data_IF_847110193714
#
_entry.id   IF_847110193714
#
_cell.length_a   1.000
_cell.length_b   1.000
_cell.length_c   1.000
_cell.angle_alpha   90.00
_cell.angle_beta   90.00
_cell.angle_gamma   90.00
#
_symmetry.space_group_name_H-M   'P 1'
#
loop_
_entity.id
_entity.type
_entity.pdbx_description
1 polymer ?
#
# COMPACT_ATOMS: atom_id res chain seq x y z
N UNK A 1 -7.82 -2.21 2.47
CA UNK A 1 -9.20 -2.38 3.35
C UNK A 1 -8.76 -2.90 4.57
N UNK A 2 -8.89 -1.89 5.59
CA UNK A 2 -9.24 -2.07 6.87
C UNK A 2 -10.00 -2.84 7.28
N UNK A 3 -10.48 -3.89 8.01
CA UNK A 3 -11.34 -3.93 8.95
C UNK A 3 -11.46 -3.64 10.19
N UNK A 4 -12.98 -2.80 10.67
CA UNK A 4 -12.94 -2.39 11.82
C UNK A 4 -14.47 -3.03 12.48
N UNK A 5 -14.53 -2.47 14.00
CA UNK A 5 -15.29 -3.29 14.95
C UNK A 5 -15.31 -2.49 16.25
N UNK A 6 -16.96 -2.10 16.38
CA UNK A 6 -16.87 -0.98 17.87
C UNK A 6 -15.83 -2.06 19.06
N UNK A 7 -15.04 -0.93 19.50
CA UNK A 7 -14.34 -0.95 21.05
C UNK A 7 -15.17 -1.90 22.25
N UNK A 8 -16.08 -1.02 22.00
CA UNK A 8 -16.93 -1.54 23.33
C UNK A 8 -17.18 -2.98 23.05
N UNK A 9 -17.97 -3.56 21.82
CA UNK A 9 -17.97 -4.82 21.42
C UNK A 9 -16.89 -5.87 21.94
N UNK A 10 -16.23 -5.19 21.14
CA UNK A 10 -14.69 -6.14 20.57
C UNK A 10 -14.58 -6.27 22.32
N UNK A 11 -14.20 -5.54 23.07
CA UNK A 11 -13.75 -6.19 25.15
C UNK A 11 -14.42 -6.52 25.46
N UNK A 12 -15.71 -6.86 25.41
CA UNK A 12 -16.89 -7.98 25.95
C UNK A 12 -16.54 -9.29 25.44
N UNK A 13 -15.87 -9.08 23.86
CA UNK A 13 -15.50 -10.48 23.67
C UNK A 13 -14.65 -11.65 24.38
N UNK A 14 -14.73 -12.91 24.34
CA UNK A 14 -13.86 -13.92 24.79
C UNK A 14 -12.37 -13.96 24.33
N UNK A 15 -11.01 -13.74 25.31
CA UNK A 15 -10.10 -13.36 24.39
C UNK A 15 -9.75 -14.69 23.44
N UNK A 16 -10.19 -15.92 23.11
CA UNK A 16 -9.98 -16.87 22.42
C UNK A 16 -10.49 -16.65 21.05
N UNK A 17 -12.08 -15.80 21.09
CA UNK A 17 -12.59 -15.13 20.48
C UNK A 17 -11.93 -13.85 19.31
N UNK A 18 -11.42 -13.04 20.28
CA UNK A 18 -10.49 -11.99 20.07
C UNK A 18 -9.23 -12.29 19.12
N UNK A 19 -8.52 -13.12 19.73
CA UNK A 19 -7.39 -14.13 19.04
C UNK A 19 -8.31 -14.44 17.59
N UNK A 20 -8.73 -15.55 17.71
CA UNK A 20 -9.61 -15.76 16.55
C UNK A 20 -10.05 -14.51 15.18
N UNK A 21 -10.79 -14.23 15.89
CA UNK A 21 -10.92 -12.99 14.99
C UNK A 21 -9.85 -11.91 14.28
N UNK A 22 -8.80 -11.81 15.22
CA UNK A 22 -7.34 -10.92 14.46
C UNK A 22 -7.13 -11.84 13.94
N UNK A 23 -6.72 -13.06 14.01
CA UNK A 23 -6.43 -13.52 13.28
C UNK A 23 -6.90 -14.15 11.57
N UNK A 24 -8.08 -14.21 11.86
CA UNK A 24 -9.06 -14.19 10.46
C UNK A 24 -9.00 -12.81 9.42
N UNK A 25 -8.69 -11.81 10.23
CA UNK A 25 -8.90 -10.79 9.65
C UNK A 25 -7.73 -10.41 8.91
N UNK A 26 -6.72 -10.77 9.83
CA UNK A 26 -5.12 -10.69 9.27
C UNK A 26 -5.27 -11.38 7.80
N UNK A 27 -5.63 -13.10 8.01
CA UNK A 27 -5.92 -13.97 6.79
C UNK A 27 -6.36 -13.26 5.56
N UNK A 28 -7.67 -12.62 6.04
CA UNK A 28 -8.89 -12.39 4.93
C UNK A 28 -8.34 -10.82 4.42
N UNK A 29 -7.53 -10.05 5.33
CA UNK A 29 -6.57 -8.98 4.77
C UNK A 29 -5.77 -9.46 3.54
N UNK A 30 -4.69 -10.40 4.12
CA UNK A 30 -4.01 -10.98 2.73
C UNK A 30 -4.35 -11.50 1.73
N UNK A 31 -5.25 -12.23 1.94
CA UNK A 31 -6.41 -13.18 0.86
C UNK A 31 -6.82 -12.05 -0.23
N UNK A 32 -7.59 -11.10 0.34
CA UNK A 32 -8.33 -9.82 -0.46
C UNK A 32 -7.54 -9.24 -1.10
N UNK A 33 -6.36 -8.65 -1.00
CA UNK A 33 -5.55 -7.93 -1.43
C UNK A 33 -4.53 -8.73 -2.60
N UNK A 34 -3.89 -9.65 -1.89
CA UNK A 34 -3.09 -10.75 -3.01
C UNK A 34 -4.14 -11.65 -3.83
N UNK A 35 -5.21 -12.03 -3.63
CA UNK A 35 -5.38 -13.22 -4.47
C UNK A 35 -6.68 -12.56 -5.30
N UNK A 36 -7.65 -12.14 -4.61
CA UNK A 36 -8.76 -11.78 -5.60
C UNK A 36 -8.32 -10.09 -5.98
N UNK A 37 -8.11 -9.08 -5.55
CA UNK A 37 -7.83 -7.71 -6.72
C UNK A 37 -6.96 -8.07 -7.69
N UNK A 38 -5.68 -9.39 -8.11
CA UNK A 38 -5.17 -9.39 -8.90
C UNK A 38 -5.58 -10.39 -10.21
N UNK A 39 -7.01 -11.18 -9.81
CA UNK A 39 -7.89 -11.94 -10.33
C UNK A 39 -8.67 -10.65 -10.76
N UNK A 40 -9.00 -9.95 -9.95
CA UNK A 40 -10.28 -9.36 -10.54
C UNK A 40 -9.45 -8.15 -11.55
N UNK A 41 -7.92 -7.41 -11.55
CA UNK A 41 -7.52 -6.53 -12.07
C UNK A 41 -7.20 -7.51 -13.83
N UNK A 42 -6.87 -8.55 -13.48
CA UNK A 42 -6.75 -9.66 -14.93
C UNK A 42 -7.72 -9.71 -15.61
N UNK A 43 -8.89 -9.77 -14.91
CA UNK A 43 -10.31 -10.28 -15.61
C UNK A 43 -10.70 -8.83 -16.28
N UNK A 44 -10.87 -7.66 -15.94
CA UNK A 44 -11.05 -6.03 -15.84
C UNK A 44 -9.76 -5.72 -17.62
N UNK A 45 -8.61 -6.26 -17.66
CA UNK A 45 -7.55 -6.24 -18.63
C UNK A 45 -7.99 -7.05 -19.55
N UNK A 46 -8.53 -8.35 -19.48
CA UNK A 46 -8.82 -9.04 -20.55
C UNK A 46 -10.49 -8.65 -21.28
N UNK A 47 -11.43 -7.94 -20.55
CA UNK A 47 -12.72 -7.65 -20.98
C UNK A 47 -12.53 -6.14 -21.60
N UNK A 48 -11.36 -5.53 -21.08
CA UNK A 48 -10.76 -4.23 -22.10
C UNK A 48 -9.95 -4.53 -23.63
N UNK A 49 -9.11 -5.43 -23.28
CA UNK A 49 -8.43 -5.90 -24.39
C UNK A 49 -9.61 -6.66 -25.54
N UNK A 50 -11.11 -7.29 -25.16
CA UNK A 50 -11.65 -7.98 -25.83
C UNK A 50 -12.63 -6.36 -26.20
N UNK A 51 -12.74 -5.20 -25.76
CA UNK A 51 -13.35 -3.99 -26.50
C UNK A 51 -12.33 -3.42 -27.17
N UNK A 52 -11.28 -3.93 -27.87
CA UNK A 52 -10.03 -3.53 -28.45
C UNK A 52 -9.15 -2.34 -27.89
N UNK A 53 -9.55 -2.01 -26.56
CA UNK A 53 -8.11 -1.23 -25.81
C UNK A 53 -6.72 -2.10 -26.13
N UNK A 54 -5.96 -1.02 -26.43
CA UNK A 54 -4.71 -1.61 -26.41
C UNK A 54 -4.13 -1.02 -25.48
N UNK A 55 -3.37 -1.73 -24.91
CA UNK A 55 -2.35 -1.68 -23.23
C UNK A 55 -1.05 -1.53 -24.14
N UNK A 56 -0.26 -0.32 -23.21
CA UNK A 56 0.81 -0.36 -23.51
C UNK A 56 1.50 0.05 -22.42
N UNK A 57 2.57 -0.85 -22.32
CA UNK A 57 4.00 -1.04 -21.07
C UNK A 57 4.72 0.17 -21.76
N UNK A 58 4.96 0.69 -20.39
CA UNK A 58 6.33 2.06 -19.87
C UNK A 58 7.55 1.25 -20.20
N UNK A 59 8.50 1.55 -21.10
CA UNK A 59 9.77 1.20 -20.81
C UNK A 59 10.48 1.92 -19.68
N UNK A 60 11.52 1.14 -19.29
CA UNK A 60 11.95 1.15 -17.93
C UNK A 60 12.67 2.37 -17.86
N UNK A 61 13.24 3.08 -18.94
CA UNK A 61 13.73 4.45 -19.05
C UNK A 61 12.71 5.93 -18.90
N UNK A 62 11.34 5.49 -19.74
CA UNK A 62 10.36 6.12 -19.58
C UNK A 62 9.54 6.18 -18.00
N UNK A 63 9.80 5.03 -17.73
CA UNK A 63 9.46 5.40 -15.91
C UNK A 63 10.03 5.50 -15.45
N UNK A 64 11.65 5.70 -15.65
CA UNK A 64 12.78 6.35 -14.52
C UNK A 64 12.43 8.04 -14.89
N UNK A 65 12.03 8.59 -15.93
CA UNK A 65 12.14 10.09 -16.37
C UNK A 65 10.84 10.32 -15.83
N UNK A 66 9.59 9.83 -15.81
CA UNK A 66 8.73 9.99 -14.71
C UNK A 66 8.82 10.08 -13.41
N UNK A 67 9.17 9.11 -12.95
CA UNK A 67 9.42 9.30 -11.38
C UNK A 67 10.34 10.40 -10.73
N UNK A 68 10.89 10.47 -11.94
CA UNK A 68 12.06 11.82 -11.69
C UNK A 68 11.18 12.90 -11.21
N UNK A 69 9.85 13.43 -12.17
CA UNK A 69 9.19 14.41 -12.25
C UNK A 69 7.88 14.31 -10.89
N UNK A 70 7.88 13.13 -10.21
CA UNK A 70 6.81 13.19 -9.25
C UNK A 70 7.68 13.82 -7.94
N UNK A 71 6.92 14.90 -7.30
CA UNK A 71 7.63 15.20 -6.01
C UNK A 71 7.76 14.29 -5.31
N UNK A 72 8.40 14.51 -4.06
CA UNK A 72 8.60 13.44 -2.93
C UNK A 72 7.92 13.41 -1.75
N UNK A 73 6.35 12.88 -2.01
CA UNK A 73 5.59 12.81 -1.51
C UNK A 73 5.41 12.18 -0.41
N UNK A 74 5.91 11.22 -0.12
CA UNK A 74 6.58 10.52 1.30
C UNK A 74 7.20 11.94 2.33
N UNK A 75 8.19 12.68 1.42
CA UNK A 75 8.78 13.69 2.45
C UNK A 75 6.98 14.45 3.17
N UNK A 76 6.56 15.11 1.58
CA UNK A 76 5.47 16.07 2.43
C UNK A 76 4.95 15.56 3.10
N UNK A 77 4.43 14.05 3.12
CA UNK A 77 3.32 13.66 4.06
C UNK A 77 4.11 13.42 5.53
N UNK A 78 5.28 13.55 5.67
CA UNK A 78 5.99 13.26 6.81
C UNK A 78 5.85 15.01 7.69
N UNK A 79 6.10 15.76 6.67
CA UNK A 79 5.67 17.00 7.25
C UNK A 79 4.64 17.47 7.76
N UNK A 80 3.15 17.14 7.37
CA UNK A 80 2.16 17.45 7.28
C UNK A 80 1.94 16.14 8.64
N UNK A 81 2.42 15.69 8.94
CA UNK A 81 2.33 14.37 10.14
C UNK A 81 3.09 15.51 11.47
N UNK A 82 4.47 15.73 10.89
CA UNK A 82 5.10 16.56 11.75
C UNK A 82 4.46 17.49 12.63
N UNK A 83 3.85 18.06 12.00
CA UNK A 83 2.59 19.52 11.97
C UNK A 83 1.40 19.06 12.72
N UNK A 84 1.62 17.92 13.18
CA UNK A 84 0.42 17.53 14.16
C UNK A 84 0.89 17.21 15.32
N UNK A 85 2.28 17.44 15.87
CA UNK A 85 3.12 16.66 16.78
C UNK A 85 3.19 14.90 16.79
N UNK A 86 2.68 14.64 15.51
CA UNK A 86 3.64 12.92 15.36
C UNK A 86 4.71 12.81 14.60
N UNK A 87 5.31 11.28 15.00
CA UNK A 87 6.81 11.39 13.89
C UNK A 87 6.77 11.07 12.88
N UNK A 88 6.55 12.08 11.76
CA UNK A 88 6.09 11.73 10.43
C UNK A 88 7.31 11.43 9.63
N UNK A 89 8.79 11.86 9.96
CA UNK A 89 9.70 11.21 9.32
C UNK A 89 10.44 9.80 9.76
N UNK A 90 10.15 9.16 10.64
CA UNK A 90 10.29 8.55 11.54
C UNK A 90 9.31 7.64 10.73
N UNK A 91 7.95 7.47 10.30
CA UNK A 91 7.08 6.89 9.71
C UNK A 91 7.78 6.87 8.10
N UNK A 92 7.79 7.86 7.81
CA UNK A 92 8.33 7.60 6.09
C UNK A 92 9.73 6.92 6.00
N UNK A 93 10.05 7.01 6.46
CA UNK A 93 11.85 6.71 6.55
C UNK A 93 11.98 4.97 6.73
N UNK A 94 10.67 4.62 7.93
CA UNK A 94 10.49 3.23 7.68
C UNK A 94 10.07 2.42 6.37
N UNK A 95 9.06 3.38 6.00
CA UNK A 95 8.21 2.58 5.18
C UNK A 95 9.22 2.85 3.99
N UNK A 96 10.06 3.43 3.27
CA UNK A 96 11.18 2.97 2.55
C UNK A 96 11.98 2.33 2.82
N UNK A 97 12.12 1.92 3.93
CA UNK A 97 13.35 0.39 4.46
C UNK A 97 12.55 -0.85 4.33
N UNK A 98 10.84 -1.11 4.26
CA UNK A 98 10.08 -2.12 4.14
C UNK A 98 10.18 -2.32 2.75
N UNK A 99 10.27 -1.08 1.99
CA UNK A 99 9.85 -1.30 0.90
C UNK A 99 11.24 -1.83 -0.19
N UNK A 100 12.35 -1.46 0.23
CA UNK A 100 13.60 -1.86 -0.11
C UNK A 100 13.72 -3.37 -0.04
N UNK A 101 13.05 -4.15 0.98
CA UNK A 101 12.32 -5.58 1.22
C UNK A 101 11.43 -6.26 0.21
N UNK A 102 11.05 -5.22 -0.91
CA UNK A 102 10.04 -5.71 -1.76
C UNK A 102 10.65 -6.45 -3.19
N UNK A 103 10.19 -6.99 -4.20
CA UNK A 103 10.82 -7.65 -5.15
C UNK A 103 11.19 -6.67 -5.92
N UNK A 104 11.04 -5.10 -5.88
CA UNK A 104 10.65 -4.13 -6.70
C UNK A 104 11.36 -2.98 -6.33
N UNK A 105 12.52 -2.77 -7.48
CA UNK A 105 13.69 -1.75 -6.97
C UNK A 105 13.48 -0.37 -8.02
N UNK A 106 13.35 0.84 -7.03
CA UNK A 106 12.77 1.99 -7.21
C UNK A 106 13.79 2.54 -7.57
N UNK A 107 13.41 3.39 -8.74
CA UNK A 107 14.65 4.40 -9.68
C UNK A 107 14.82 5.69 -8.98
N UNK A 108 14.32 5.77 -7.78
CA UNK A 108 15.08 6.82 -6.75
C UNK A 108 15.02 6.44 -5.34
N UNK A 109 15.45 7.02 -4.91
CA UNK A 109 15.15 7.61 -3.41
C UNK A 109 14.24 8.50 -2.98
N UNK A 110 12.94 7.89 -1.84
CA UNK A 110 12.54 8.78 -1.34
C UNK A 110 12.03 8.91 0.25
N UNK A 111 11.80 10.14 0.28
CA UNK A 111 12.03 10.50 1.98
C UNK A 111 12.93 10.87 2.62
N UNK A 112 13.44 11.59 1.11
CA UNK A 112 15.42 12.00 1.36
C UNK A 112 15.00 13.27 1.88
N UNK A 113 14.47 14.19 1.95
CA UNK A 113 14.27 15.82 3.01
C UNK A 113 13.58 15.47 4.59
N UNK A 114 14.24 15.95 5.04
CA UNK A 114 13.82 16.06 6.56
C UNK A 114 13.82 17.50 7.35
#
# INVERSE_FOLDING_TARGET
MGSTINLDTWNKLPPDIQRLIDDLARRISIQEHCIRMRAWAGGAVAELKNQGVTFHTMSEEDRAEWMQMIPDYPAECAEEIEAQGLPGFEAAHRWVELNKESWYEWPREWAVRK
#
